data_IF_990842603213
#
_entry.id   IF_990842603213
#
_cell.length_a   1.000
_cell.length_b   1.000
_cell.length_c   1.000
_cell.angle_alpha   90.00
_cell.angle_beta   90.00
_cell.angle_gamma   90.00
#
_symmetry.space_group_name_H-M   'P 1'
#
loop_
_entity.id
_entity.type
_entity.pdbx_description
1 polymer ?
#
# COMPACT_ATOMS: atom_id res chain seq x y z
N UNK A 1 19.99 15.60 18.59
CA UNK A 1 19.20 14.92 18.06
C UNK A 1 19.50 13.80 17.12
N UNK A 2 18.71 12.64 16.87
CA UNK A 2 19.62 11.72 15.97
C UNK A 2 18.80 12.25 14.45
N UNK A 3 20.09 12.72 13.70
CA UNK A 3 19.44 12.95 12.55
C UNK A 3 18.76 12.47 11.74
N UNK A 4 19.14 11.15 11.75
CA UNK A 4 19.29 9.61 11.20
C UNK A 4 17.39 9.54 11.47
N UNK A 5 17.10 9.79 12.56
CA UNK A 5 15.49 9.51 12.85
C UNK A 5 15.06 10.23 12.18
N UNK A 6 14.87 11.67 12.07
CA UNK A 6 14.25 12.84 11.55
C UNK A 6 14.48 12.52 9.74
N UNK A 7 15.38 11.85 9.65
CA UNK A 7 15.30 11.70 8.10
C UNK A 7 14.70 10.47 7.41
N UNK A 8 14.50 9.11 8.43
CA UNK A 8 13.23 8.03 8.06
C UNK A 8 11.92 8.91 8.53
N UNK A 9 11.41 9.86 9.44
CA UNK A 9 10.13 10.16 9.40
C UNK A 9 9.97 11.21 7.84
N UNK A 10 11.11 11.49 8.03
CA UNK A 10 10.72 12.97 6.35
C UNK A 10 10.35 12.02 5.22
N UNK A 11 11.49 10.98 4.81
CA UNK A 11 11.83 9.96 4.03
C UNK A 11 10.38 9.62 3.40
N UNK A 12 8.81 9.21 5.21
CA UNK A 12 8.18 8.54 5.41
C UNK A 12 6.94 8.93 4.80
N UNK A 13 7.31 10.36 5.47
CA UNK A 13 6.09 11.77 4.92
C UNK A 13 5.83 11.75 3.15
N UNK A 14 6.75 11.92 2.82
CA UNK A 14 7.30 11.95 1.76
C UNK A 14 6.72 11.53 0.41
N UNK A 15 7.01 9.70 0.88
CA UNK A 15 6.28 8.66 0.14
C UNK A 15 5.02 8.44 0.83
N UNK A 16 4.39 8.67 1.50
CA UNK A 16 3.12 8.61 1.61
C UNK A 16 2.35 10.03 0.83
N UNK A 17 3.19 10.89 0.31
CA UNK A 17 2.39 12.50 -0.04
C UNK A 17 1.93 13.00 1.13
N UNK A 18 2.31 13.26 2.62
CA UNK A 18 2.60 14.03 3.66
C UNK A 18 3.19 15.39 3.54
N UNK A 19 3.88 15.63 2.61
CA UNK A 19 4.79 17.01 2.51
C UNK A 19 3.85 18.36 2.50
N UNK A 20 4.15 19.10 3.22
CA UNK A 20 3.33 20.94 2.41
C UNK A 20 4.07 20.64 1.09
N UNK A 21 4.12 21.25 0.22
CA UNK A 21 4.60 21.68 -1.20
C UNK A 21 6.06 22.38 -1.33
N UNK A 22 6.23 23.37 0.32
CA UNK A 22 7.36 23.64 0.16
C UNK A 22 8.40 22.58 0.87
N UNK A 23 8.18 22.04 1.85
CA UNK A 23 8.66 21.32 2.26
C UNK A 23 9.70 19.51 1.71
N UNK A 24 8.39 19.37 0.50
CA UNK A 24 8.50 18.55 -0.25
C UNK A 24 9.54 19.34 -1.69
N UNK A 25 9.65 20.37 -1.98
CA UNK A 25 10.71 20.90 -2.65
C UNK A 25 11.87 21.12 -2.10
N UNK A 26 12.48 21.58 -0.91
CA UNK A 26 13.41 21.22 -0.12
C UNK A 26 13.93 19.69 -0.04
N UNK A 27 12.75 18.91 0.06
CA UNK A 27 13.37 17.56 0.30
C UNK A 27 13.97 16.81 -1.01
N UNK A 28 13.18 17.18 -1.97
CA UNK A 28 13.84 16.84 -3.31
C UNK A 28 15.00 17.36 -4.01
N UNK A 29 15.50 18.85 -3.47
CA UNK A 29 16.59 19.38 -3.33
C UNK A 29 17.74 18.47 -2.73
N UNK A 30 17.26 17.97 -1.04
CA UNK A 30 18.44 16.78 -0.13
C UNK A 30 18.53 16.06 -0.96
N UNK A 31 17.36 15.07 -1.84
CA UNK A 31 17.68 13.81 -2.59
C UNK A 31 19.01 13.82 -3.24
N UNK A 32 18.69 15.23 -3.95
CA UNK A 32 19.68 15.32 -5.61
C UNK A 32 21.48 15.21 -4.74
N UNK A 33 21.27 16.06 -3.99
CA UNK A 33 22.49 16.52 -2.99
C UNK A 33 23.19 15.21 -2.03
N UNK A 34 22.13 14.72 -1.26
CA UNK A 34 22.68 13.92 -0.69
C UNK A 34 22.71 11.94 -1.22
N UNK A 35 23.41 11.57 -1.87
CA UNK A 35 23.24 10.40 -2.16
C UNK A 35 22.62 8.57 -1.05
N UNK A 36 23.22 8.96 0.03
CA UNK A 36 22.80 8.58 1.44
C UNK A 36 21.43 8.15 1.45
N UNK A 37 20.69 9.40 1.61
CA UNK A 37 19.33 10.03 1.28
C UNK A 37 18.73 9.17 0.84
N UNK A 38 19.31 9.57 -0.47
CA UNK A 38 18.24 9.01 -1.76
C UNK A 38 18.40 7.49 -1.71
N UNK A 39 19.26 6.74 -1.03
CA UNK A 39 19.45 5.47 -1.02
C UNK A 39 18.36 4.93 -0.12
N UNK A 40 18.31 5.04 0.77
CA UNK A 40 17.81 4.96 1.93
C UNK A 40 16.12 5.18 1.94
N UNK A 41 15.55 6.63 1.13
CA UNK A 41 14.41 6.39 0.21
C UNK A 41 13.95 5.73 -0.95
N UNK A 42 15.30 5.31 -1.31
CA UNK A 42 14.95 4.31 -2.60
C UNK A 42 14.36 2.71 -1.46
N UNK A 43 15.50 2.18 -0.92
CA UNK A 43 15.09 1.29 0.14
C UNK A 43 13.92 0.65 0.64
N UNK A 44 13.63 2.17 1.27
CA UNK A 44 12.34 1.94 2.18
C UNK A 44 11.08 2.13 1.06
N UNK A 45 10.73 2.66 -0.62
CA UNK A 45 10.08 2.79 -1.47
C UNK A 45 10.14 1.20 -1.82
N UNK A 46 11.02 0.86 -2.25
CA UNK A 46 10.76 -0.69 -2.26
C UNK A 46 10.23 -1.83 -1.59
N UNK A 47 10.91 -1.70 0.15
CA UNK A 47 10.24 -1.94 1.01
C UNK A 47 8.25 -2.14 0.91
N UNK A 48 8.26 -0.83 0.64
CA UNK A 48 6.54 -0.51 0.42
C UNK A 48 6.04 -1.69 -0.42
N UNK A 49 6.66 -1.36 -1.77
CA UNK A 49 6.18 -2.21 -2.75
C UNK A 49 5.41 -3.60 -2.61
N UNK A 50 6.93 -3.95 -1.91
CA UNK A 50 6.98 -5.80 -1.55
C UNK A 50 5.60 -5.66 -0.26
N UNK A 51 5.39 -5.01 0.43
CA UNK A 51 4.28 -5.02 1.59
C UNK A 51 2.98 -5.10 0.72
N UNK A 52 2.81 -3.96 0.22
CA UNK A 52 1.73 -3.25 -0.87
C UNK A 52 1.36 -4.89 -1.72
N UNK A 53 2.31 -5.54 -2.61
CA UNK A 53 2.30 -6.65 -3.19
C UNK A 53 1.43 -7.81 -2.13
N UNK A 54 2.05 -7.97 -1.00
CA UNK A 54 2.03 -9.40 0.06
C UNK A 54 0.73 -8.83 0.46
N UNK A 55 0.24 -7.46 0.65
CA UNK A 55 -1.23 -7.47 1.45
C UNK A 55 -2.50 -7.51 -0.10
N UNK A 56 -2.18 -7.39 -0.56
CA UNK A 56 -2.76 -7.98 -1.34
C UNK A 56 -3.02 -9.01 -1.88
N UNK A 57 -2.01 -9.90 -2.08
CA UNK A 57 -2.32 -11.27 -2.10
C UNK A 57 -3.21 -11.98 -1.36
N UNK A 58 -2.78 -11.26 -0.09
CA UNK A 58 -3.49 -11.84 1.20
C UNK A 58 -5.03 -11.42 0.91
N UNK A 59 -5.33 -10.37 0.90
CA UNK A 59 -6.60 -10.05 0.63
C UNK A 59 -7.36 -10.48 -0.45
N UNK A 60 -6.82 -10.82 -1.76
CA UNK A 60 -6.84 -11.78 -3.39
C UNK A 60 -7.71 -13.55 -2.26
N UNK A 61 -6.66 -13.96 -1.00
CA UNK A 61 -7.25 -15.23 -0.41
C UNK A 61 -8.16 -14.91 0.28
N UNK A 62 -8.16 -13.87 1.20
CA UNK A 62 -8.92 -13.58 1.72
C UNK A 62 -10.78 -13.67 0.98
N UNK A 63 -10.70 -12.64 0.00
CA UNK A 63 -11.83 -12.84 -0.54
C UNK A 63 -12.23 -13.83 -1.14
N UNK A 64 -11.55 -14.73 -2.02
CA UNK A 64 -11.71 -15.74 -2.59
C UNK A 64 -12.15 -17.23 -1.22
N UNK A 65 -11.55 -17.13 -0.60
CA UNK A 65 -12.59 -18.12 0.86
C UNK A 65 -14.08 -17.48 1.04
N UNK A 66 -14.38 -16.09 1.38
CA UNK A 66 -15.53 -15.27 1.42
C UNK A 66 -16.75 -15.71 0.40
N UNK A 67 -15.76 -15.86 -1.22
CA UNK A 67 -16.43 -15.77 -1.98
C UNK A 67 -16.69 -17.63 -2.24
N UNK A 68 -15.88 -18.10 -1.63
CA UNK A 68 -16.34 -19.68 -1.82
C UNK A 68 -17.34 -19.99 -0.64
N UNK A 69 -17.28 -20.02 0.25
CA UNK A 69 -18.09 -19.78 1.49
C UNK A 69 -19.53 -19.39 0.95
N UNK A 70 -20.00 -18.20 0.76
CA UNK A 70 -21.24 -17.61 0.09
C UNK A 70 -21.66 -18.65 -1.10
N UNK A 71 -20.95 -18.53 -2.33
CA UNK A 71 -21.18 -18.79 -3.76
C UNK A 71 -21.32 -20.64 -3.71
N UNK A 72 -20.91 -21.51 -3.07
CA UNK A 72 -20.57 -22.63 -2.89
C UNK A 72 -21.48 -23.40 -1.86
N UNK A 73 -21.77 -22.79 -0.26
CA UNK A 73 -22.18 -23.37 0.73
C UNK A 73 -24.13 -23.33 0.20
N UNK A 74 -24.66 -24.42 0.07
CA UNK A 74 -25.87 -25.17 0.03
C UNK A 74 -26.72 -24.11 0.61
N UNK A 75 -26.67 -23.51 1.45
CA UNK A 75 -27.27 -22.31 2.55
C UNK A 75 -27.39 -20.63 2.24
N UNK A 76 -26.69 -20.93 0.91
CA UNK A 76 -26.41 -19.47 0.48
C UNK A 76 -26.98 -19.60 -0.94
N UNK A 77 -27.66 -20.40 -1.78
CA UNK A 77 -28.02 -20.78 -3.50
C UNK A 77 -29.26 -19.66 -3.27
N UNK A 78 -30.12 -19.05 -2.53
CA UNK A 78 -30.91 -17.75 -2.99
C UNK A 78 -30.30 -16.30 -3.02
N UNK A 79 -29.11 -16.10 -2.58
CA UNK A 79 -28.44 -15.24 -2.73
C UNK A 79 -27.51 -15.14 -3.81
N UNK A 80 -27.22 -16.73 -4.18
CA UNK A 80 -26.37 -16.60 -5.14
C UNK A 80 -26.94 -16.41 -6.57
N UNK A 81 -28.25 -16.86 -6.92
CA UNK A 81 -29.81 -16.76 -7.39
C UNK A 81 -29.80 -15.30 -7.57
N UNK A 82 -30.10 -14.41 -6.96
CA UNK A 82 -30.05 -12.99 -6.69
C UNK A 82 -28.71 -12.31 -7.61
N UNK A 83 -27.43 -12.52 -6.71
CA UNK A 83 -27.01 -11.69 -7.62
C UNK A 83 -26.72 -12.04 -8.94
N UNK A 84 -27.04 -13.32 -9.22
CA UNK A 84 -27.04 -13.92 -10.69
C UNK A 84 -27.90 -13.09 -11.38
N UNK A 85 -29.10 -12.49 -11.26
CA UNK A 85 -30.01 -12.17 -12.22
C UNK A 85 -29.53 -10.87 -12.08
N UNK A 86 -28.77 -10.07 -11.50
CA UNK A 86 -28.41 -8.08 -11.54
C UNK A 86 -27.38 -8.33 -12.79
N UNK A 87 -26.73 -9.38 -12.99
CA UNK A 87 -25.90 -9.47 -14.76
C UNK A 87 -26.34 -9.97 -15.67
N UNK A 88 -27.86 -10.16 -16.01
CA UNK A 88 -28.55 -10.81 -16.67
C UNK A 88 -29.32 -9.51 -17.56
#
# INVERSE_FOLDING_TARGET
MRTSLNDIALAEKYLLGKLEPEETLVFEARLLTNPVLRWNVAAQKKVYSVLKLYHRKKLKKEVQVVHQTIFNDAKHQDFKQEILQLFK
#
